data_IF_554841124997
#
_entry.id   IF_554841124997
#
_cell.length_a   1.000
_cell.length_b   1.000
_cell.length_c   1.000
_cell.angle_alpha   90.00
_cell.angle_beta   90.00
_cell.angle_gamma   90.00
#
_symmetry.space_group_name_H-M   'P 1'
#
loop_
_entity.id
_entity.type
_entity.pdbx_description
1 polymer ?
#
# COMPACT_ATOMS: atom_id res chain seq x y z
N UNK A 1 19.04 35.75 0.13
CA UNK A 1 18.95 34.28 0.50
C UNK A 1 17.94 34.12 1.59
N UNK A 2 17.84 34.74 3.12
CA UNK A 2 17.13 34.96 4.10
C UNK A 2 15.72 35.04 3.66
N UNK A 3 15.68 36.07 3.14
CA UNK A 3 14.18 36.40 2.48
C UNK A 3 13.61 34.73 1.74
N UNK A 4 14.52 34.44 0.60
CA UNK A 4 14.21 33.09 0.07
C UNK A 4 13.35 31.85 0.96
N UNK A 5 14.21 32.26 2.00
CA UNK A 5 14.24 30.69 2.86
C UNK A 5 12.70 31.59 3.41
N UNK A 6 12.53 32.30 3.77
CA UNK A 6 11.41 32.64 4.67
C UNK A 6 10.26 32.17 3.67
N UNK A 7 10.13 32.66 2.24
CA UNK A 7 9.34 32.19 1.16
C UNK A 7 8.96 30.80 1.11
N UNK A 8 10.19 29.90 1.15
CA UNK A 8 10.19 28.62 0.72
C UNK A 8 9.15 27.36 2.10
N UNK A 9 9.46 28.05 3.52
CA UNK A 9 8.96 27.29 4.33
C UNK A 9 7.67 27.88 4.76
N UNK A 10 6.98 28.96 4.06
CA UNK A 10 5.72 29.14 3.74
C UNK A 10 5.20 28.53 2.75
N UNK A 11 5.79 28.38 1.92
CA UNK A 11 4.65 27.85 0.91
C UNK A 11 4.88 26.44 0.39
N UNK A 12 6.26 25.63 1.13
CA UNK A 12 6.45 24.47 1.44
C UNK A 12 6.88 23.81 3.15
N UNK A 13 5.54 24.52 3.54
CA UNK A 13 5.41 23.95 4.74
C UNK A 13 5.70 22.67 5.55
N UNK A 14 6.28 22.12 6.49
CA UNK A 14 6.55 20.81 6.68
C UNK A 14 5.28 19.75 6.94
N UNK A 15 3.98 20.34 7.22
CA UNK A 15 2.98 19.63 7.54
C UNK A 15 2.28 19.05 5.37
N UNK A 16 2.23 20.25 4.64
CA UNK A 16 2.21 20.25 3.51
C UNK A 16 3.37 18.81 2.34
N UNK A 17 5.13 19.25 2.75
CA UNK A 17 6.07 17.97 2.45
C UNK A 17 5.26 17.26 2.77
N UNK A 18 5.00 16.37 3.84
CA UNK A 18 4.92 15.32 4.64
C UNK A 18 3.89 14.42 3.66
N UNK A 19 2.61 15.45 3.99
CA UNK A 19 1.60 14.54 2.85
C UNK A 19 2.19 14.44 1.21
N UNK A 20 2.87 15.64 0.60
CA UNK A 20 2.98 15.37 -0.51
C UNK A 20 4.56 14.24 -0.44
N UNK A 21 4.71 13.94 0.07
CA UNK A 21 5.90 12.67 0.38
C UNK A 21 5.18 11.34 0.90
N UNK A 22 4.51 11.41 0.93
CA UNK A 22 3.49 9.86 1.67
C UNK A 22 2.23 9.89 0.50
N UNK A 23 1.77 10.46 -0.45
CA UNK A 23 1.48 10.10 -1.68
C UNK A 23 2.56 10.00 -2.38
N UNK A 24 3.77 10.45 -2.90
CA UNK A 24 4.57 9.91 -3.49
C UNK A 24 5.13 8.81 -3.09
N UNK A 25 5.38 8.26 -1.86
CA UNK A 25 5.80 6.88 -1.66
C UNK A 25 4.27 5.58 -2.23
N UNK A 26 3.07 5.98 -1.52
CA UNK A 26 2.83 5.32 -1.99
C UNK A 26 2.13 5.54 -3.81
N UNK A 27 2.17 6.08 -4.55
CA UNK A 27 1.15 5.68 -5.84
C UNK A 27 2.54 6.59 -6.62
N UNK A 28 3.70 6.97 -6.42
CA UNK A 28 5.11 7.23 -7.15
C UNK A 28 4.97 8.45 -7.78
N UNK A 29 3.66 9.27 -7.32
CA UNK A 29 3.62 10.26 -7.81
C UNK A 29 2.53 11.17 -7.25
N UNK A 30 2.76 12.42 -6.47
CA UNK A 30 2.04 13.14 -5.94
C UNK A 30 1.76 14.87 -6.60
N UNK A 31 0.69 15.35 -5.60
CA UNK A 31 -0.14 16.13 -6.51
C UNK A 31 -0.10 17.63 -5.62
N UNK A 32 -0.45 18.86 -6.15
CA UNK A 32 -0.35 20.03 -4.76
C UNK A 32 -1.03 21.25 -5.76
N UNK A 33 -1.85 22.04 -5.45
CA UNK A 33 -2.41 23.09 -6.29
C UNK A 33 -1.65 23.79 -5.74
N UNK A 34 -1.35 25.19 -6.67
CA UNK A 34 -0.84 25.95 -7.06
C UNK A 34 -1.59 27.63 -6.67
N UNK A 35 -1.35 28.34 -5.80
CA UNK A 35 -2.54 29.44 -6.27
C UNK A 35 -1.33 30.24 -6.31
N UNK A 36 -1.58 31.45 -7.37
CA UNK A 36 -1.49 32.87 -7.55
C UNK A 36 -1.49 33.73 -7.21
N UNK A 37 -0.71 34.66 -6.29
CA UNK A 37 -0.95 36.25 -5.78
C UNK A 37 -2.16 36.39 -6.47
N UNK A 38 -2.64 37.53 -6.07
CA UNK A 38 -3.54 38.59 -6.90
C UNK A 38 -2.85 40.18 -7.67
N UNK A 39 -1.84 40.34 -7.05
CA UNK A 39 -0.66 41.20 -7.79
C UNK A 39 0.64 40.47 -7.84
N UNK A 40 0.76 40.69 -9.53
CA UNK A 40 2.10 40.33 -10.08
C UNK A 40 1.75 38.22 -10.03
N UNK A 41 2.42 37.57 -10.63
CA UNK A 41 2.32 36.63 -11.53
C UNK A 41 3.06 35.33 -10.28
N UNK A 42 3.53 35.87 -8.92
CA UNK A 42 4.05 34.87 -7.73
C UNK A 42 3.28 33.65 -7.74
N UNK A 43 3.84 32.75 -7.11
CA UNK A 43 3.05 31.85 -6.03
C UNK A 43 2.74 32.59 -4.71
N UNK A 44 1.82 32.14 -4.29
CA UNK A 44 0.98 32.81 -2.35
C UNK A 44 1.02 32.09 -2.09
N UNK A 45 0.16 30.76 -2.67
CA UNK A 45 0.11 29.42 -1.78
C UNK A 45 0.62 28.41 -2.10
N UNK A 46 0.38 27.47 -1.90
CA UNK A 46 0.81 25.37 -2.71
C UNK A 46 -0.20 25.03 -1.73
N UNK A 47 -0.89 23.91 -1.89
CA UNK A 47 -1.56 23.24 -0.93
C UNK A 47 -1.91 21.63 -1.54
N UNK A 48 -1.73 21.01 -0.74
CA UNK A 48 -1.44 19.69 -1.01
C UNK A 48 -2.95 18.88 -1.31
N UNK A 49 -2.76 18.57 -2.43
CA UNK A 49 -4.30 17.49 -3.41
C UNK A 49 -4.01 15.88 -3.16
N UNK A 50 -5.01 15.44 -2.31
CA UNK A 50 -4.84 13.82 -2.32
C UNK A 50 -4.86 13.33 -4.11
N UNK A 51 -3.54 12.65 -4.11
CA UNK A 51 -3.08 12.29 -5.25
C UNK A 51 -4.31 11.15 -5.94
N UNK A 52 -4.97 10.17 -5.53
CA UNK A 52 -6.49 9.68 -5.69
C UNK A 52 -7.71 10.46 -5.61
N UNK A 53 -7.52 11.64 -5.90
CA UNK A 53 -8.35 12.80 -6.12
C UNK A 53 -8.52 13.26 -7.42
N UNK A 54 -6.82 13.71 -7.90
CA UNK A 54 -6.62 14.12 -8.85
C UNK A 54 -6.38 13.09 -9.93
N UNK A 55 -6.79 13.25 -11.26
CA UNK A 55 -7.20 12.34 -12.08
C UNK A 55 -6.72 13.33 -14.21
N UNK A 56 -5.79 13.02 -14.51
CA UNK A 56 -5.29 13.40 -15.88
C UNK A 56 -5.92 14.04 -16.60
N UNK A 57 -6.34 15.03 -17.46
CA UNK A 57 -7.10 14.85 -18.21
C UNK A 57 -6.44 14.07 -19.89
N UNK A 58 -7.09 14.04 -20.82
CA UNK A 58 -6.49 13.49 -22.43
C UNK A 58 -5.23 14.38 -22.80
N UNK A 59 -4.15 13.47 -23.09
CA UNK A 59 -2.69 13.70 -23.22
C UNK A 59 -3.27 14.82 -24.91
N UNK A 60 -2.51 16.05 -24.89
CA UNK A 60 -2.42 16.40 -26.67
C UNK A 60 -1.43 15.67 -27.06
N UNK A 61 -1.58 16.13 -28.91
CA UNK A 61 -0.78 15.45 -29.58
C UNK A 61 0.87 15.41 -29.41
N UNK A 62 1.02 16.25 -28.34
CA UNK A 62 2.76 15.97 -27.81
C UNK A 62 2.87 15.14 -26.87
N UNK A 63 1.64 14.21 -26.00
CA UNK A 63 2.12 13.53 -25.14
C UNK A 63 1.70 14.44 -23.85
N UNK A 64 1.28 15.66 -23.83
CA UNK A 64 1.44 16.55 -22.36
C UNK A 64 -0.22 16.67 -21.71
N UNK A 65 -0.08 16.33 -20.63
CA UNK A 65 -1.56 16.97 -19.90
C UNK A 65 -1.25 18.51 -19.93
N UNK A 66 -2.49 18.99 -20.17
CA UNK A 66 -2.78 20.25 -20.31
C UNK A 66 -3.72 20.94 -18.86
N UNK A 67 -4.61 19.99 -18.43
CA UNK A 67 -5.23 20.34 -17.12
C UNK A 67 -5.73 18.87 -16.43
N UNK A 68 -5.91 19.11 -15.06
CA UNK A 68 -6.03 17.89 -14.40
C UNK A 68 -8.08 18.13 -13.42
N UNK A 69 -7.93 16.58 -13.35
CA UNK A 69 -9.93 17.19 -12.77
C UNK A 69 -9.39 17.04 -11.51
N UNK A 70 -9.98 17.31 -10.68
CA UNK A 70 -10.25 17.28 -9.17
C UNK A 70 -11.75 17.06 -8.87
N UNK A 71 -11.86 15.67 -8.11
CA UNK A 71 -13.14 15.64 -7.30
C UNK A 71 -12.69 14.99 -5.95
N UNK A 72 -13.80 15.47 -4.80
CA UNK A 72 -13.63 15.50 -3.45
C UNK A 72 -14.06 13.70 -3.29
N UNK A 73 -15.11 13.46 -3.98
CA UNK A 73 -15.18 11.93 -4.07
C UNK A 73 -15.94 11.48 -5.21
N UNK A 74 -14.74 10.62 -6.40
CA UNK A 74 -15.29 10.27 -7.22
C UNK A 74 -16.43 8.97 -7.05
N UNK A 75 -16.46 9.02 -6.46
CA UNK A 75 -17.61 7.60 -6.31
C UNK A 75 -19.43 8.28 -6.31
N UNK A 76 -18.83 10.01 -5.85
CA UNK A 76 -20.37 10.10 -6.07
C UNK A 76 -20.10 11.88 -6.36
N UNK A 77 -20.04 11.95 -7.76
CA UNK A 77 -19.82 13.10 -8.54
C UNK A 77 -20.95 13.59 -8.67
N UNK A 78 -22.00 13.08 -8.76
CA UNK A 78 -23.37 13.77 -8.40
C UNK A 78 -23.22 15.08 -7.45
N UNK A 79 -22.84 14.75 -6.32
CA UNK A 79 -22.69 15.92 -5.57
C UNK A 79 -21.01 16.30 -5.04
N UNK A 80 -20.03 15.92 -5.79
CA UNK A 80 -19.36 16.18 -5.57
C UNK A 80 -18.54 16.46 -7.42
N UNK A 81 -18.87 17.43 -7.90
CA UNK A 81 -18.55 17.61 -9.61
C UNK A 81 -17.10 17.88 -9.02
N UNK A 82 -16.60 17.38 -10.51
CA UNK A 82 -15.16 17.12 -10.70
C UNK A 82 -15.06 18.47 -11.51
N UNK A 83 -13.94 19.28 -11.05
CA UNK A 83 -13.34 20.43 -11.53
C UNK A 83 -12.19 20.31 -12.25
N UNK A 84 -11.87 20.64 -13.45
CA UNK A 84 -11.03 20.78 -14.28
C UNK A 84 -10.01 22.08 -13.81
N UNK A 85 -8.85 22.08 -13.66
CA UNK A 85 -7.89 22.95 -13.30
C UNK A 85 -6.68 22.58 -14.26
N UNK A 86 -6.12 23.71 -14.74
CA UNK A 86 -5.02 23.57 -15.92
C UNK A 86 -3.99 23.16 -14.79
N UNK A 87 -2.99 22.48 -15.82
CA UNK A 87 -1.92 21.94 -15.23
C UNK A 87 -1.10 23.41 -14.82
N UNK A 88 -0.14 23.19 -14.03
CA UNK A 88 1.04 24.54 -13.67
C UNK A 88 2.00 24.63 -15.03
N UNK A 89 2.53 25.02 -15.33
CA UNK A 89 3.74 25.58 -16.24
C UNK A 89 4.21 26.62 -15.85
N UNK A 90 6.01 27.07 -15.60
CA UNK A 90 6.35 27.58 -15.25
C UNK A 90 5.76 29.23 -16.11
N UNK A 91 6.38 30.27 -15.59
CA UNK A 91 5.73 31.38 -16.20
C UNK A 91 4.13 32.07 -16.70
N UNK A 92 3.63 31.13 -16.22
CA UNK A 92 1.80 30.52 -16.12
C UNK A 92 1.24 31.94 -15.44
N UNK A 93 -0.12 32.25 -16.01
CA UNK A 93 -0.94 33.32 -15.57
C UNK A 93 -1.88 32.94 -14.75
N UNK A 94 -2.33 31.78 -14.91
CA UNK A 94 -3.47 30.70 -14.27
C UNK A 94 -3.69 31.19 -12.85
N UNK A 95 -4.51 31.60 -12.38
CA UNK A 95 -4.39 31.86 -10.84
C UNK A 95 -4.37 30.70 -10.04
N UNK A 96 -5.03 29.86 -10.37
CA UNK A 96 -5.03 28.16 -9.98
C UNK A 96 -4.51 27.07 -10.95
N UNK A 97 -3.72 26.35 -10.15
CA UNK A 97 -2.99 25.26 -11.66
C UNK A 97 -2.92 24.53 -10.43
N UNK A 98 -2.91 23.11 -11.09
CA UNK A 98 -2.02 21.93 -10.25
C UNK A 98 -0.87 21.25 -10.82
N UNK A 99 0.14 21.16 -10.23
CA UNK A 99 1.58 20.48 -10.36
C UNK A 99 1.45 19.02 -9.96
N UNK A 100 2.19 18.36 -10.50
CA UNK A 100 2.32 16.65 -10.52
C UNK A 100 3.48 16.25 -10.50
N UNK A 101 3.79 15.37 -9.11
CA UNK A 101 5.69 15.41 -9.56
C UNK A 101 5.09 13.72 -9.77
N UNK A 102 5.53 12.48 -11.03
CA UNK A 102 5.25 11.57 -11.36
C UNK A 102 6.66 10.73 -11.88
N UNK A 103 7.18 9.90 -11.57
CA UNK A 103 8.11 8.74 -11.77
C UNK A 103 7.54 8.70 -13.09
N UNK A 104 8.85 8.15 -14.10
CA UNK A 104 8.48 7.65 -14.71
C UNK A 104 8.31 6.50 -15.18
N UNK A 105 7.21 6.02 -15.98
CA UNK A 105 6.63 4.59 -15.95
C UNK A 105 6.72 4.65 -17.67
N UNK A 106 7.36 3.42 -18.26
CA UNK A 106 7.29 2.48 -19.88
C UNK A 106 5.70 2.50 -19.95
N UNK A 107 5.35 2.93 -21.14
CA UNK A 107 3.88 2.78 -21.50
C UNK A 107 2.88 3.21 -20.65
N UNK A 108 3.18 4.15 -19.53
CA UNK A 108 2.31 4.53 -18.48
C UNK A 108 2.32 6.02 -19.14
N UNK A 109 1.33 6.57 -19.80
CA UNK A 109 1.47 7.91 -19.44
C UNK A 109 0.67 8.69 -18.70
N UNK A 110 -0.79 8.71 -17.81
CA UNK A 110 -1.38 9.03 -17.08
C UNK A 110 -1.22 8.74 -16.05
N UNK A 111 -0.69 7.60 -15.54
CA UNK A 111 -0.07 7.18 -14.17
C UNK A 111 1.05 6.76 -13.79
N UNK A 112 1.78 7.06 -12.95
CA UNK A 112 2.78 6.29 -12.34
C UNK A 112 2.45 5.02 -11.79
N UNK A 113 3.39 3.81 -12.26
CA UNK A 113 3.12 2.64 -11.46
C UNK A 113 4.77 2.49 -10.63
N UNK A 114 3.86 2.10 -8.93
CA UNK A 114 5.07 2.24 -7.65
C UNK A 114 5.49 0.75 -8.11
N UNK A 115 7.02 1.58 -7.65
CA UNK A 115 7.73 0.02 -7.52
C UNK A 115 7.89 -1.60 -7.28
N UNK A 116 6.92 -1.23 -5.89
CA UNK A 116 6.03 -2.43 -5.20
C UNK A 116 5.22 -3.48 -5.52
N UNK A 117 4.61 -2.43 -6.96
CA UNK A 117 3.60 -3.55 -7.45
C UNK A 117 3.62 -4.83 -7.91
N UNK A 118 4.98 -5.00 -8.51
CA UNK A 118 5.04 -6.34 -8.65
C UNK A 118 5.35 -7.38 -7.42
N UNK A 119 5.25 -7.00 -6.00
CA UNK A 119 4.68 -7.97 -4.82
C UNK A 119 3.58 -7.78 -4.57
N UNK A 120 2.42 -7.12 -5.13
CA UNK A 120 1.33 -7.18 -4.61
C UNK A 120 0.16 -8.48 -4.47
N UNK A 121 0.87 -9.71 -5.62
CA UNK A 121 0.35 -11.00 -5.48
C UNK A 121 0.66 -11.78 -4.01
N UNK A 122 1.97 -11.37 -3.81
CA UNK A 122 2.42 -11.87 -2.06
C UNK A 122 1.81 -10.98 -0.93
N UNK A 123 1.39 -9.48 -1.30
CA UNK A 123 0.28 -9.19 -0.22
C UNK A 123 -1.02 -9.59 -0.24
N UNK A 124 -1.62 -10.09 -0.83
CA UNK A 124 -2.51 -11.10 -1.14
C UNK A 124 -2.32 -12.13 -0.77
N UNK A 125 -1.08 -12.82 -1.30
CA UNK A 125 -1.62 -14.41 -0.25
C UNK A 125 -0.78 -14.32 1.10
N UNK A 126 -0.63 -13.17 1.71
CA UNK A 126 0.03 -13.10 3.14
C UNK A 126 -1.24 -12.69 3.44
N UNK A 127 -2.47 -11.86 3.17
CA UNK A 127 -3.59 -11.60 3.71
C UNK A 127 -4.60 -13.02 3.44
N UNK A 128 -4.36 -14.11 2.50
CA UNK A 128 -5.36 -15.09 2.50
C UNK A 128 -4.47 -16.10 3.84
N UNK A 129 -3.18 -16.04 3.71
CA UNK A 129 -2.80 -16.74 4.44
C UNK A 129 -3.65 -16.68 6.03
N UNK A 130 -2.87 -15.29 6.56
CA UNK A 130 -3.93 -14.90 7.56
C UNK A 130 -5.05 -14.89 7.79
N UNK A 131 -6.09 -14.70 6.77
CA UNK A 131 -7.72 -15.30 7.25
C UNK A 131 -7.55 -16.45 7.30
N UNK A 132 -7.03 -17.06 6.90
CA UNK A 132 -7.09 -18.52 6.34
C UNK A 132 -6.60 -19.11 8.32
N UNK A 133 -5.50 -18.79 8.85
CA UNK A 133 -5.23 -19.38 9.94
C UNK A 133 -5.98 -18.53 10.88
N UNK A 134 -6.66 -17.27 10.92
CA UNK A 134 -7.66 -16.61 11.77
C UNK A 134 -9.67 -17.65 11.86
N UNK A 135 -9.51 -18.30 10.82
CA UNK A 135 -10.96 -19.15 10.58
C UNK A 135 -10.59 -20.29 11.09
N UNK A 136 -9.07 -21.33 10.79
CA UNK A 136 -8.67 -22.21 11.30
C UNK A 136 -8.74 -22.34 13.00
N UNK A 137 -8.48 -20.96 13.64
CA UNK A 137 -8.63 -21.13 14.82
C UNK A 137 -9.93 -21.14 15.26
N UNK A 138 -11.09 -20.22 15.02
CA UNK A 138 -11.90 -19.73 15.31
C UNK A 138 -12.67 -21.07 14.98
N UNK A 139 -12.21 -21.55 14.13
CA UNK A 139 -13.15 -23.40 14.08
C UNK A 139 -12.59 -24.31 14.83
N UNK A 140 -12.14 -23.96 15.84
CA UNK A 140 -11.40 -24.97 16.41
C UNK A 140 -10.34 -25.92 16.06
N UNK A 141 -9.61 -25.92 14.85
CA UNK A 141 -8.05 -26.39 14.06
C UNK A 141 -9.08 -28.01 13.43
N UNK A 142 -10.24 -27.55 13.14
CA UNK A 142 -10.86 -28.58 12.73
C UNK A 142 -11.33 -28.43 11.39
N UNK A 143 -11.19 -29.88 10.36
CA UNK A 143 -11.60 -29.65 9.27
C UNK A 143 -13.04 -29.83 9.12
N UNK A 144 -13.88 -30.01 10.05
CA UNK A 144 -14.97 -29.85 9.09
C UNK A 144 -15.33 -31.37 10.58
N UNK A 145 -17.11 -32.09 10.40
CA UNK A 145 -17.41 -32.55 10.61
C UNK A 145 -18.33 -33.70 9.46
N UNK A 146 -18.54 -34.85 9.87
CA UNK A 146 -19.16 -36.07 8.85
C UNK A 146 -20.49 -36.52 9.95
N UNK A 147 -21.61 -35.63 10.03
CA UNK A 147 -22.65 -36.19 10.51
C UNK A 147 -23.67 -36.97 9.67
N UNK A 148 -23.44 -38.59 9.84
CA UNK A 148 -23.98 -39.89 9.77
C UNK A 148 -25.25 -40.17 10.20
N UNK A 149 -26.37 -39.85 9.66
CA UNK A 149 -27.73 -40.29 9.48
C UNK A 149 -27.72 -41.78 9.38
N UNK A 150 -28.03 -42.71 10.15
CA UNK A 150 -28.27 -44.60 9.81
C UNK A 150 -29.81 -44.60 9.72
N UNK A 151 -30.60 -43.60 10.17
CA UNK A 151 -32.31 -43.44 10.15
C UNK A 151 -32.36 -43.57 8.56
N UNK A 152 -32.66 -44.58 8.15
CA UNK A 152 -33.36 -44.53 6.51
C UNK A 152 -34.78 -43.80 6.03
N UNK A 153 -34.25 -42.35 6.16
CA UNK A 153 -35.03 -41.37 5.82
C UNK A 153 -35.40 -41.58 4.40
N UNK A 154 -36.40 -41.67 3.48
CA UNK A 154 -36.44 -41.88 2.76
C UNK A 154 -37.09 -40.66 1.67
N UNK A 155 -37.85 -40.00 2.67
CA UNK A 155 -38.79 -38.60 2.41
C UNK A 155 -37.02 -37.34 2.05
N UNK A 156 -37.81 -36.85 1.36
CA UNK A 156 -36.68 -35.66 0.84
C UNK A 156 -36.94 -34.17 1.49
N UNK A 157 -38.25 -34.26 1.71
CA UNK A 157 -39.01 -32.94 2.68
C UNK A 157 -38.43 -33.01 4.23
N UNK A 158 -38.29 -34.44 4.93
CA UNK A 158 -37.80 -34.47 5.81
C UNK A 158 -36.38 -34.49 6.08
N UNK A 159 -35.62 -34.73 4.79
CA UNK A 159 -34.30 -34.49 5.04
C UNK A 159 -34.15 -33.04 4.67
N UNK A 160 -34.29 -31.95 3.90
CA UNK A 160 -34.52 -31.08 3.74
C UNK A 160 -34.68 -30.21 5.34
N UNK A 161 -35.59 -30.60 6.02
CA UNK A 161 -36.16 -30.05 7.02
C UNK A 161 -35.04 -30.05 8.22
N UNK A 162 -34.76 -31.20 8.30
CA UNK A 162 -33.44 -31.97 9.23
C UNK A 162 -32.41 -31.41 9.11
N UNK A 163 -32.07 -30.83 7.77
CA UNK A 163 -30.76 -30.14 7.26
C UNK A 163 -30.53 -28.93 7.76
N UNK A 164 -32.24 -28.00 7.51
CA UNK A 164 -32.38 -26.68 8.12
C UNK A 164 -32.47 -26.49 9.19
N UNK A 165 -32.50 -27.61 10.05
CA UNK A 165 -32.45 -27.64 11.36
C UNK A 165 -31.14 -27.74 12.26
N UNK A 166 -30.38 -28.43 11.29
CA UNK A 166 -28.94 -28.52 12.14
C UNK A 166 -28.10 -27.47 11.50
N UNK A 167 -27.83 -26.86 10.49
CA UNK A 167 -27.65 -25.72 10.05
C UNK A 167 -28.14 -24.64 11.07
N UNK A 168 -29.09 -24.77 10.89
CA UNK A 168 -29.80 -23.16 12.05
C UNK A 168 -29.81 -23.44 13.72
N UNK A 169 -29.13 -24.78 14.45
CA UNK A 169 -28.65 -25.33 15.81
C UNK A 169 -27.01 -25.07 15.66
N UNK A 170 -26.60 -25.31 14.89
CA UNK A 170 -25.10 -25.46 14.74
C UNK A 170 -24.10 -24.51 14.38
N UNK A 171 -25.03 -23.66 13.59
CA UNK A 171 -24.11 -22.65 12.57
C UNK A 171 -24.63 -21.23 13.32
N UNK A 172 -24.29 -20.24 13.70
CA UNK A 172 -24.18 -19.08 13.68
C UNK A 172 -23.43 -18.37 12.22
N UNK A 173 -23.62 -17.15 11.86
CA UNK A 173 -23.31 -16.92 10.56
C UNK A 173 -21.64 -17.03 10.23
N UNK A 174 -20.81 -17.40 11.25
CA UNK A 174 -19.15 -17.78 11.16
C UNK A 174 -19.01 -19.23 10.97
N UNK A 175 -20.28 -19.87 10.80
CA UNK A 175 -20.49 -21.56 11.02
C UNK A 175 -20.16 -22.18 9.88
N UNK A 176 -20.90 -22.06 9.12
CA UNK A 176 -21.81 -22.21 7.99
C UNK A 176 -21.23 -23.44 7.01
N UNK A 177 -19.91 -23.96 7.03
CA UNK A 177 -19.46 -24.71 6.23
C UNK A 177 -18.43 -25.88 6.96
N UNK A 178 -19.46 -26.07 7.71
CA UNK A 178 -18.47 -26.99 9.08
C UNK A 178 -19.17 -28.84 8.76
N UNK A 179 -19.75 -28.84 8.55
CA UNK A 179 -19.86 -30.24 8.41
C UNK A 179 -21.08 -31.08 7.20
N UNK A 180 -20.85 -31.70 6.79
CA UNK A 180 -21.78 -33.36 6.10
C UNK A 180 -22.31 -33.89 6.58
N UNK A 181 -23.66 -33.24 6.17
CA UNK A 181 -24.69 -34.25 6.17
C UNK A 181 -25.06 -35.38 5.63
N UNK A 182 -24.57 -36.55 5.92
CA UNK A 182 -24.89 -38.07 5.04
C UNK A 182 -26.27 -38.62 5.52
N UNK A 183 -27.11 -38.80 4.69
CA UNK A 183 -28.22 -39.49 4.69
C UNK A 183 -27.86 -41.21 4.60
N UNK A 184 -27.57 -42.32 5.52
CA UNK A 184 -27.60 -43.50 4.67
C UNK A 184 -28.70 -44.81 5.03
N UNK A 185 -29.19 -45.55 4.56
CA UNK A 185 -29.85 -46.42 4.79
C UNK A 185 -29.71 -47.33 5.96
N UNK A 186 -28.29 -47.40 6.24
CA UNK A 186 -28.24 -48.28 6.76
C UNK A 186 -26.64 -48.02 7.53
N UNK A 187 -26.18 -48.51 8.82
CA UNK A 187 -24.48 -48.36 9.31
C UNK A 187 -23.29 -48.74 8.35
N UNK A 188 -23.61 -50.15 7.41
CA UNK A 188 -22.94 -50.06 6.89
C UNK A 188 -21.98 -49.36 5.60
N UNK A 189 -23.63 -48.47 5.19
CA UNK A 189 -23.05 -47.57 3.91
C UNK A 189 -22.54 -46.51 4.25
N UNK A 190 -22.65 -45.79 5.85
CA UNK A 190 -22.44 -44.67 5.95
C UNK A 190 -20.81 -44.07 5.29
N UNK A 191 -21.17 -42.71 4.75
CA UNK A 191 -20.05 -41.97 4.45
C UNK A 191 -18.57 -41.97 5.02
N UNK A 192 -17.71 -42.27 4.36
CA UNK A 192 -16.88 -42.04 5.44
C UNK A 192 -15.92 -40.89 4.50
N UNK A 193 -15.39 -40.23 4.99
CA UNK A 193 -14.10 -38.85 4.37
C UNK A 193 -13.21 -39.09 5.23
N UNK A 194 -12.07 -40.08 4.49
CA UNK A 194 -10.42 -39.72 4.54
C UNK A 194 -10.36 -38.80 4.53
N UNK A 195 -10.00 -37.78 5.83
CA UNK A 195 -9.41 -36.33 5.81
C UNK A 195 -8.05 -36.32 5.19
N UNK A 196 -8.04 -36.09 4.00
CA UNK A 196 -6.35 -35.61 3.15
C UNK A 196 -5.41 -34.87 4.34
N UNK A 197 -4.80 -35.77 5.29
CA UNK A 197 -4.33 -35.08 6.37
C UNK A 197 -3.42 -34.55 5.45
N UNK A 198 -3.30 -33.12 4.97
CA UNK A 198 -1.61 -32.41 4.93
C UNK A 198 -0.78 -32.75 5.92
N UNK A 199 -0.10 -33.99 6.08
CA UNK A 199 0.73 -33.92 7.16
C UNK A 199 1.86 -33.06 7.37
N UNK A 200 2.26 -32.00 6.82
CA UNK A 200 3.12 -31.22 6.33
C UNK A 200 1.91 -29.09 6.72
N UNK A 201 1.18 -29.29 6.35
CA UNK A 201 0.40 -28.14 5.92
C UNK A 201 1.04 -26.65 7.09
N UNK A 202 1.42 -27.17 7.70
CA UNK A 202 2.21 -25.85 9.09
C UNK A 202 3.10 -25.29 8.28
N UNK A 203 4.40 -26.19 7.83
CA UNK A 203 5.60 -26.28 7.32
C UNK A 203 5.25 -25.57 5.58
N UNK A 204 3.90 -26.03 5.04
CA UNK A 204 3.83 -25.05 3.95
C UNK A 204 3.17 -23.65 4.18
N UNK A 205 2.76 -23.49 4.95
CA UNK A 205 2.31 -22.05 5.41
C UNK A 205 3.14 -21.16 5.88
N UNK A 206 4.37 -21.93 6.55
CA UNK A 206 5.66 -21.12 7.21
C UNK A 206 6.12 -20.59 6.28
N UNK A 207 6.46 -21.64 4.91
CA UNK A 207 7.17 -21.46 3.92
C UNK A 207 6.80 -20.33 2.97
N UNK A 208 5.27 -20.49 2.91
CA UNK A 208 4.97 -19.09 2.15
C UNK A 208 4.90 -17.67 2.70
N UNK A 209 4.59 -17.94 3.67
CA UNK A 209 4.78 -16.24 4.55
C UNK A 209 6.29 -16.06 4.82
N UNK A 210 7.40 -16.67 4.75
CA UNK A 210 8.45 -16.62 5.26
C UNK A 210 9.12 -15.91 3.03
N UNK A 211 8.71 -16.72 2.18
CA UNK A 211 8.84 -16.65 0.87
C UNK A 211 8.34 -15.27 0.40
N UNK A 212 6.40 -14.99 0.95
CA UNK A 212 5.94 -13.61 1.16
C UNK A 212 6.78 -12.42 1.62
N UNK A 213 7.15 -12.65 2.56
CA UNK A 213 7.76 -11.34 3.39
C UNK A 213 9.22 -11.24 2.66
N UNK A 214 10.16 -12.29 2.07
CA UNK A 214 11.21 -12.05 0.97
C UNK A 214 10.61 -11.50 -0.05
N UNK A 215 9.87 -11.99 -0.60
CA UNK A 215 8.79 -11.15 -2.14
C UNK A 215 8.84 -9.51 -1.82
N UNK A 216 7.79 -9.36 -0.57
CA UNK A 216 7.21 -8.04 0.06
C UNK A 216 8.97 -6.91 -0.11
N UNK A 217 9.66 -7.17 0.83
CA UNK A 217 10.94 -6.84 1.05
C UNK A 217 11.55 -5.90 -0.16
N UNK A 218 11.92 -7.44 -0.83
CA UNK A 218 12.13 -6.99 -2.60
C UNK A 218 11.62 -5.94 -3.11
N UNK A 219 10.36 -6.69 -3.82
CA UNK A 219 9.41 -5.44 -3.97
C UNK A 219 9.33 -3.41 -3.17
N UNK A 220 9.59 -3.14 -2.44
CA UNK A 220 9.90 -2.62 -1.90
C UNK A 220 11.44 -2.10 -1.78
N UNK A 221 12.11 -2.58 -2.09
CA UNK A 221 13.72 -2.34 -2.20
C UNK A 221 14.48 -2.22 -1.16
N UNK A 222 13.84 -3.16 -0.69
CA UNK A 222 14.51 -3.05 0.93
C UNK A 222 15.41 -4.03 1.14
N UNK A 223 17.03 -3.44 1.14
CA UNK A 223 18.05 -4.10 1.36
C UNK A 223 18.50 -5.18 2.35
N UNK A 224 17.78 -5.09 3.24
CA UNK A 224 17.83 -6.03 4.56
C UNK A 224 16.44 -5.98 5.28
N UNK A 225 15.84 -6.79 5.69
CA UNK A 225 15.01 -6.85 7.03
C UNK A 225 15.49 -6.20 8.21
N UNK A 226 16.72 -5.97 9.04
CA UNK A 226 17.64 -5.77 9.82
C UNK A 226 16.85 -4.33 9.89
N UNK A 227 16.72 -3.52 8.77
CA UNK A 227 16.33 -2.31 8.98
C UNK A 227 14.99 -2.29 9.79
N UNK A 228 14.19 -3.15 9.31
CA UNK A 228 12.78 -2.97 9.93
C UNK A 228 12.84 -3.96 11.24
N UNK A 229 14.02 -4.06 12.06
CA UNK A 229 14.20 -4.85 13.35
C UNK A 229 13.34 -6.06 13.12
N UNK A 230 13.75 -6.72 11.77
CA UNK A 230 13.35 -8.35 11.22
C UNK A 230 14.50 -9.26 11.38
N UNK A 231 14.71 -10.12 12.64
CA UNK A 231 15.69 -10.78 13.16
C UNK A 231 15.90 -11.64 12.10
N UNK A 232 17.71 -11.48 11.64
CA UNK A 232 17.77 -13.25 10.49
C UNK A 232 18.29 -14.39 11.70
N UNK A 233 18.83 -15.58 11.24
CA UNK A 233 19.09 -16.45 12.41
C UNK A 233 20.38 -16.36 12.79
N UNK A 234 20.74 -14.96 12.57
CA UNK A 234 22.29 -15.03 13.32
C UNK A 234 22.28 -14.51 14.61
N UNK A 235 20.90 -13.37 14.84
CA UNK A 235 20.77 -12.67 16.43
C UNK A 235 21.52 -11.34 16.25
N UNK A 236 20.50 -10.49 16.64
CA UNK A 236 21.13 -9.03 17.11
C UNK A 236 22.17 -8.45 16.86
N UNK A 237 23.32 -9.06 17.72
CA UNK A 237 24.85 -8.56 18.41
C UNK A 237 25.87 -8.65 17.81
N UNK A 238 25.66 -9.31 16.48
CA UNK A 238 26.80 -9.26 15.16
C UNK A 238 26.65 -8.42 14.06
N UNK A 239 25.47 -7.89 13.59
CA UNK A 239 24.81 -7.31 12.47
C UNK A 239 24.58 -5.61 12.46
N UNK A 240 25.71 -4.50 13.21
CA UNK A 240 25.84 -3.69 13.48
C UNK A 240 26.07 -2.96 12.42
N UNK A 241 26.97 -3.49 11.56
CA UNK A 241 27.62 -3.13 10.53
C UNK A 241 26.58 -3.47 9.43
N UNK A 242 26.00 -4.43 9.38
CA UNK A 242 25.26 -4.59 8.31
C UNK A 242 23.84 -3.81 8.36
N UNK A 243 23.21 -3.54 9.28
CA UNK A 243 22.31 -2.67 10.05
C UNK A 243 23.08 -1.30 9.14
N UNK A 244 24.48 -1.16 9.34
CA UNK A 244 24.65 0.34 8.76
C UNK A 244 24.94 0.64 7.00
N UNK A 245 25.54 -0.66 6.97
CA UNK A 245 25.15 -0.48 5.14
C UNK A 245 24.63 -1.04 4.62
N UNK A 246 23.49 -1.68 5.14
CA UNK A 246 22.05 -1.61 4.49
C UNK A 246 21.27 -0.13 4.32
N UNK A 247 21.39 0.72 5.70
CA UNK A 247 20.50 1.26 5.72
C UNK A 247 21.39 2.26 4.89
N UNK A 248 22.87 2.54 4.71
CA UNK A 248 23.46 3.27 3.59
C UNK A 248 22.82 3.00 2.38
N UNK A 249 23.06 1.79 1.57
CA UNK A 249 22.77 1.69 0.95
C UNK A 249 21.24 1.65 0.39
N UNK A 250 20.04 1.38 1.07
CA UNK A 250 18.79 1.69 0.78
C UNK A 250 18.69 3.44 0.87
N UNK A 251 19.41 4.45 1.96
CA UNK A 251 19.19 5.79 1.47
C UNK A 251 19.85 6.04 0.11
N UNK A 252 20.81 5.35 -0.30
CA UNK A 252 21.26 6.06 -1.57
C UNK A 252 20.55 5.11 -2.45
N UNK A 253 20.59 4.11 -2.80
CA UNK A 253 20.25 3.70 -3.72
C UNK A 253 18.25 3.83 -4.28
N UNK A 254 17.66 4.43 -3.30
CA UNK A 254 16.00 3.89 -2.81
C UNK A 254 15.97 5.13 -2.23
N UNK A 255 16.29 6.11 -1.42
CA UNK A 255 15.35 6.92 -0.76
C UNK A 255 16.29 8.17 -1.64
N UNK A 256 17.28 8.56 -2.11
CA UNK A 256 17.82 9.62 -2.31
C UNK A 256 17.26 9.87 -3.39
N UNK A 257 17.18 9.04 -4.79
CA UNK A 257 16.76 9.07 -6.25
C UNK A 257 15.01 9.76 -6.08
N UNK A 258 14.55 9.15 -4.85
CA UNK A 258 13.27 9.94 -4.81
C UNK A 258 13.10 11.20 -4.19
N UNK A 259 14.22 11.55 -3.52
CA UNK A 259 14.42 12.97 -3.08
C UNK A 259 14.66 13.73 -4.07
N UNK A 260 15.34 13.19 -5.01
CA UNK A 260 16.23 14.20 -5.97
C UNK A 260 14.84 14.86 -6.38
N UNK A 261 13.73 13.42 -6.98
CA UNK A 261 13.19 13.85 -8.41
C UNK A 261 11.86 14.99 -7.16
N UNK A 262 11.76 15.09 -5.75
CA UNK A 262 10.85 15.68 -5.47
C UNK A 262 11.35 17.09 -5.29
N UNK A 263 12.97 17.16 -4.76
CA UNK A 263 13.41 18.42 -4.91
C UNK A 263 13.44 19.27 -6.59
N UNK A 264 13.38 18.59 -7.40
CA UNK A 264 13.53 19.25 -8.98
C UNK A 264 12.08 19.44 -9.23
N UNK A 265 11.48 18.97 -8.61
CA UNK A 265 9.98 19.61 -8.97
C UNK A 265 9.54 20.63 -8.10
N UNK A 266 10.14 20.81 -6.80
CA UNK A 266 9.99 21.88 -5.99
C UNK A 266 10.71 22.89 -6.48
N UNK A 267 12.13 22.49 -6.68
CA UNK A 267 12.78 24.16 -7.09
C UNK A 267 12.21 24.30 -9.00
N UNK A 268 11.40 23.58 -9.98
CA UNK A 268 10.81 24.46 -10.74
C UNK A 268 9.92 25.06 -10.77
N UNK A 269 8.57 24.71 -9.70
CA UNK A 269 7.58 25.18 -8.76
C UNK A 269 8.30 26.60 -8.60
N UNK A 270 9.19 26.51 -7.17
CA UNK A 270 9.77 27.72 -6.82
C UNK A 270 10.14 29.12 -8.32
N UNK A 271 10.66 28.28 -8.71
CA UNK A 271 11.33 29.23 -10.32
C UNK A 271 10.48 30.32 -10.71
N UNK A 272 9.14 29.89 -10.27
CA UNK A 272 7.78 31.26 -10.53
C UNK A 272 8.13 32.42 -9.66
N UNK A 273 8.54 31.92 -8.38
CA UNK A 273 9.11 33.41 -7.66
C UNK A 273 10.68 33.85 -8.17
N UNK A 274 10.92 33.38 -8.89
CA UNK A 274 12.45 33.68 -9.15
C UNK A 274 13.25 33.28 -8.03
N UNK A 275 13.02 32.13 -7.20
CA UNK A 275 13.44 31.60 -5.74
C UNK A 275 14.66 30.16 -6.80
N UNK A 276 16.21 30.30 -6.91
CA UNK A 276 17.09 29.49 -7.32
C UNK A 276 17.61 29.09 -6.43
N UNK A 277 17.35 28.63 -5.56
CA UNK A 277 18.44 27.99 -3.97
C UNK A 277 18.14 26.41 -4.53
N UNK A 278 19.04 25.45 -4.28
CA UNK A 278 18.93 24.48 -4.45
C UNK A 278 18.43 23.71 -3.17
N UNK A 279 17.62 22.89 -3.19
CA UNK A 279 16.86 22.06 -2.32
C UNK A 279 17.58 20.97 -1.91
N UNK A 280 17.34 20.51 -0.78
CA UNK A 280 17.96 18.56 -0.27
C UNK A 280 17.39 18.32 0.78
N UNK A 281 17.10 17.07 1.04
CA UNK A 281 16.71 16.91 2.53
C UNK A 281 17.69 16.49 3.45
N UNK A 282 17.53 16.92 4.71
CA UNK A 282 19.08 16.69 5.32
C UNK A 282 19.37 15.33 5.21
N UNK A 283 20.36 14.57 5.07
CA UNK A 283 20.94 13.47 5.03
C UNK A 283 20.69 12.62 6.58
N UNK A 284 20.16 11.88 6.77
CA UNK A 284 19.89 10.82 8.02
C UNK A 284 21.29 10.11 7.75
N UNK A 285 21.76 9.99 8.97
CA UNK A 285 22.66 9.01 9.61
C UNK A 285 22.62 8.14 10.56
N UNK A 286 23.36 6.71 10.14
CA UNK A 286 23.20 5.75 11.28
C UNK A 286 23.98 6.11 12.36
N UNK A 287 23.51 6.80 13.56
CA UNK A 287 24.02 6.48 14.64
C UNK A 287 24.60 5.76 15.05
N UNK A 288 26.52 5.70 15.11
CA UNK A 288 26.90 4.59 15.63
C UNK A 288 26.54 4.63 17.17
N UNK A 289 26.26 3.47 17.63
CA UNK A 289 25.79 2.87 19.00
C UNK A 289 27.37 2.93 19.95
N UNK A 290 28.28 4.04 20.34
CA UNK A 290 29.29 3.60 21.12
C UNK A 290 29.16 2.89 22.29
N UNK A 291 29.68 1.56 21.81
CA UNK A 291 29.63 0.61 22.92
C UNK A 291 30.44 0.88 24.56
N UNK A 292 29.54 1.44 25.45
CA UNK A 292 30.71 2.02 26.39
C UNK A 292 31.89 1.27 26.64
N UNK A 293 33.38 1.88 26.79
CA UNK A 293 33.91 1.26 27.58
C UNK A 293 34.36 0.78 28.64
N UNK A 294 33.68 -0.03 28.88
CA UNK A 294 33.66 -1.29 30.62
C UNK A 294 35.39 -0.90 31.03
N UNK A 295 35.40 0.32 31.78
CA UNK A 295 36.85 0.47 32.68
C UNK A 295 36.84 -0.94 33.41
#
# INVERSE_FOLDING_TARGET
>A
QADQMAIIEKLFNKDTVRKIVSDYRLFHECSFEIILGTVGNEIAEINHLPKNKVVPSEVDDKGEIGSWWYSYDWTNVNKYPPVEIPAFKQGTKEKRTIFVIKEYTIDDFYFARPSYYSGLNYAELEEQISIYCINHIKNGLSAGYIININEGITDDEVKNAFERNVINKFTGSENANKFILSFNSNKDNATTLEAVTVSDAHQQYQFLTEEARKQLLTAHKVVSGAILGIQTATGFSSNADEIETAFNETMLNVIKPMQDTLTDGFEYVLGQNNITLQLFFEPLRAKKVETPTVK
#
